data_IF_335769943354
#
_entry.id   IF_335769943354
#
_cell.length_a   1.000
_cell.length_b   1.000
_cell.length_c   1.000
_cell.angle_alpha   90.00
_cell.angle_beta   90.00
_cell.angle_gamma   90.00
#
_symmetry.space_group_name_H-M   'P 1'
#
loop_
_entity.id
_entity.type
_entity.pdbx_description
1 polymer ?
#
# COMPACT_ATOMS: atom_id res chain seq x y z
N UNK A 1 0.51 23.93 -6.59
CA UNK A 1 1.40 21.79 -6.88
C UNK A 1 -0.33 22.11 -7.84
N UNK A 2 -0.23 21.30 -9.24
CA UNK A 2 -1.36 21.01 -9.41
C UNK A 2 -1.69 20.08 -9.46
N UNK A 3 -2.74 19.99 -8.58
CA UNK A 3 -3.20 18.52 -8.01
C UNK A 3 -4.10 17.13 -9.29
N UNK A 4 -3.08 16.06 -9.77
CA UNK A 4 -3.73 15.59 -10.62
C UNK A 4 -4.71 14.50 -10.32
N UNK A 5 -5.62 14.94 -10.26
CA UNK A 5 -6.66 13.90 -9.98
C UNK A 5 -6.69 12.05 -9.71
N UNK A 6 -5.56 11.84 -10.99
CA UNK A 6 -5.38 10.55 -10.74
C UNK A 6 -4.39 10.14 -9.62
N UNK A 7 -3.80 10.95 -8.63
CA UNK A 7 -3.36 10.62 -7.49
C UNK A 7 -4.53 11.19 -6.26
N UNK A 8 -5.74 10.26 -6.53
CA UNK A 8 -6.86 10.56 -4.91
C UNK A 8 -6.51 10.45 -4.25
N UNK A 9 -6.90 11.08 -2.90
CA UNK A 9 -7.16 11.06 -1.58
C UNK A 9 -6.60 9.12 -1.44
N UNK A 10 -7.23 8.35 -2.23
CA UNK A 10 -7.08 7.25 -1.74
C UNK A 10 -6.10 6.57 -2.05
N UNK A 11 -5.59 6.87 -3.31
CA UNK A 11 -3.62 6.35 -3.43
C UNK A 11 -2.92 6.95 -2.86
N UNK A 12 -2.74 8.20 -1.88
CA UNK A 12 -2.24 8.78 -1.06
C UNK A 12 -2.35 8.22 0.03
N UNK A 13 -3.43 8.00 0.78
CA UNK A 13 -3.84 7.22 2.06
C UNK A 13 -3.12 5.64 1.80
N UNK A 14 -3.65 5.41 0.60
CA UNK A 14 -2.31 3.40 0.39
C UNK A 14 -0.95 3.40 0.81
N UNK A 15 -0.41 4.89 0.07
CA UNK A 15 0.81 4.85 0.83
C UNK A 15 1.26 4.86 2.09
N UNK A 16 0.32 5.65 2.91
CA UNK A 16 0.93 5.99 3.97
C UNK A 16 0.13 5.00 5.12
N UNK A 17 -0.75 3.89 4.43
CA UNK A 17 -0.95 2.32 4.90
C UNK A 17 0.00 1.51 4.73
N UNK A 18 0.45 1.69 3.54
CA UNK A 18 1.47 0.78 3.09
C UNK A 18 2.78 0.91 4.14
N UNK A 19 3.40 2.24 4.63
CA UNK A 19 4.44 2.41 5.03
C UNK A 19 4.36 2.29 6.31
N UNK A 20 2.80 2.44 7.12
CA UNK A 20 2.47 1.92 8.12
C UNK A 20 2.46 0.55 8.26
N UNK A 21 1.76 -0.37 7.38
CA UNK A 21 2.31 -1.93 7.85
C UNK A 21 4.04 -2.12 7.59
N UNK A 22 4.79 -1.49 6.94
CA UNK A 22 6.25 -1.70 6.56
C UNK A 22 6.78 -1.53 8.45
N UNK A 23 6.36 -0.46 9.33
CA UNK A 23 6.88 -0.36 10.81
C UNK A 23 5.87 -2.14 11.21
N UNK A 24 4.66 -1.84 11.35
CA UNK A 24 4.10 -2.72 12.30
C UNK A 24 4.33 -3.79 11.79
N UNK A 25 5.26 -4.33 10.87
CA UNK A 25 5.77 -5.63 10.52
C UNK A 25 7.03 -6.11 11.86
N UNK A 26 7.80 -5.33 11.58
CA UNK A 26 8.77 -5.13 12.97
C UNK A 26 8.09 -5.64 14.00
N UNK A 27 6.96 -4.90 14.60
CA UNK A 27 6.40 -5.25 15.85
C UNK A 27 5.85 -6.95 15.93
N UNK A 28 5.18 -7.41 14.86
CA UNK A 28 4.51 -8.27 14.46
C UNK A 28 5.28 -9.49 14.46
N UNK A 29 6.66 -9.27 13.62
CA UNK A 29 7.36 -10.46 13.82
C UNK A 29 8.07 -10.38 15.55
N UNK A 30 8.03 -10.03 15.86
CA UNK A 30 8.89 -9.76 17.20
C UNK A 30 7.64 -10.99 18.23
N UNK A 31 6.28 -11.01 18.07
CA UNK A 31 5.67 -11.33 18.71
C UNK A 31 5.32 -12.88 18.34
N UNK A 32 6.52 -13.55 17.43
CA UNK A 32 6.66 -14.76 17.13
C UNK A 32 5.10 -15.64 16.99
N UNK A 33 3.84 -14.35 16.83
CA UNK A 33 2.54 -15.28 16.60
C UNK A 33 2.12 -15.68 14.96
N UNK A 34 2.22 -16.35 14.62
CA UNK A 34 1.66 -16.70 12.96
C UNK A 34 0.33 -16.56 12.47
N UNK A 35 -0.59 -16.83 13.60
CA UNK A 35 -2.02 -16.12 13.31
C UNK A 35 -2.40 -14.57 13.25
N UNK A 36 -1.35 -14.06 14.00
CA UNK A 36 -1.23 -12.70 13.49
C UNK A 36 -0.38 -12.26 12.06
N UNK A 37 0.17 -12.95 12.15
CA UNK A 37 1.27 -13.04 11.35
C UNK A 37 0.98 -12.84 9.33
N UNK A 38 0.20 -14.04 9.18
CA UNK A 38 -0.48 -14.67 8.28
C UNK A 38 -1.39 -13.64 7.85
N UNK A 39 -2.41 -13.00 8.28
CA UNK A 39 -3.40 -12.48 7.76
C UNK A 39 -2.64 -10.59 7.92
N UNK A 40 -1.90 -10.16 8.61
CA UNK A 40 -1.34 -9.06 8.67
C UNK A 40 -0.47 -9.25 7.28
N UNK A 41 -0.02 -10.17 6.84
CA UNK A 41 1.22 -9.99 5.12
C UNK A 41 0.30 -10.23 4.03
N UNK A 42 -1.03 -10.55 4.12
CA UNK A 42 -2.27 -10.48 3.38
C UNK A 42 -2.97 -9.39 3.09
N UNK A 43 -3.17 -8.80 4.10
CA UNK A 43 -3.32 -7.27 4.18
C UNK A 43 -2.43 -6.35 3.52
N UNK A 44 -1.37 -6.41 4.01
CA UNK A 44 -0.37 -5.68 3.64
C UNK A 44 0.03 -5.87 2.01
N UNK A 45 0.27 -7.28 1.33
CA UNK A 45 0.17 -7.50 0.15
C UNK A 45 -0.84 -7.10 -0.82
N UNK A 46 -1.95 -7.06 -0.64
CA UNK A 46 -3.23 -6.48 -1.03
C UNK A 46 -3.30 -5.08 -1.74
N UNK A 47 -2.91 -4.57 -0.62
CA UNK A 47 -2.89 -2.94 -0.58
C UNK A 47 -1.82 -2.38 -1.51
N UNK A 48 -0.59 -3.09 -1.37
CA UNK A 48 0.65 -3.22 -2.18
C UNK A 48 0.52 -3.26 -3.48
N UNK A 49 -0.83 -4.25 -4.21
CA UNK A 49 -1.16 -4.78 -5.28
C UNK A 49 -1.97 -3.40 -5.67
N UNK A 50 -2.88 -2.78 -5.20
CA UNK A 50 -3.48 -1.91 -5.40
C UNK A 50 -2.92 -0.61 -5.52
N UNK A 51 -1.66 -0.93 -5.14
CA UNK A 51 -0.64 0.88 -5.09
C UNK A 51 -0.23 0.85 -6.84
N UNK A 52 0.16 -0.60 -6.90
CA UNK A 52 0.84 -1.04 -8.21
C UNK A 52 0.23 -0.57 -9.42
N UNK A 53 -1.23 -1.47 -9.25
CA UNK A 53 -1.95 -1.11 -10.37
C UNK A 53 -2.42 -0.03 -10.60
N UNK A 54 -2.75 0.95 -9.42
CA UNK A 54 -3.19 2.52 -9.82
C UNK A 54 -1.94 2.75 -9.98
N UNK A 55 -0.83 2.91 -9.91
CA UNK A 55 0.57 3.72 -10.35
C UNK A 55 0.32 3.37 -11.53
N UNK A 56 0.55 1.73 -12.30
CA UNK A 56 0.58 1.81 -13.30
C UNK A 56 -0.65 2.20 -14.47
N UNK A 57 -1.36 2.55 -14.02
CA UNK A 57 -2.51 2.98 -14.88
C UNK A 57 -2.55 4.48 -14.87
N UNK A 58 -1.77 5.31 -14.02
CA UNK A 58 -1.63 7.10 -14.08
C UNK A 58 -0.60 6.38 -14.89
N UNK A 59 0.32 5.97 -14.61
CA UNK A 59 1.88 6.47 -15.94
C UNK A 59 1.06 6.19 -16.94
N UNK A 60 0.35 4.54 -18.02
CA UNK A 60 -0.37 4.81 -18.71
C UNK A 60 -0.89 5.68 -19.34
N UNK A 61 -1.84 6.61 -18.54
CA UNK A 61 -2.78 7.63 -18.82
C UNK A 61 -2.07 8.99 -19.28
N UNK A 62 -0.74 9.18 -18.17
CA UNK A 62 -0.12 10.25 -18.66
C UNK A 62 1.20 10.13 -19.87
N UNK A 63 1.40 8.99 -20.63
CA UNK A 63 1.84 8.65 -21.62
C UNK A 63 0.89 8.30 -22.76
N UNK A 64 -0.09 9.22 -23.16
CA UNK A 64 -1.21 9.45 -24.51
C UNK A 64 -1.65 10.98 -24.48
#
# INVERSE_FOLDING_TARGET
>A
MKINPELDTNFFISIWLNILFLFGLIFITKLENLFVLIPYVLVMGVNSIYLVIKAMKIRNNRSL
#
